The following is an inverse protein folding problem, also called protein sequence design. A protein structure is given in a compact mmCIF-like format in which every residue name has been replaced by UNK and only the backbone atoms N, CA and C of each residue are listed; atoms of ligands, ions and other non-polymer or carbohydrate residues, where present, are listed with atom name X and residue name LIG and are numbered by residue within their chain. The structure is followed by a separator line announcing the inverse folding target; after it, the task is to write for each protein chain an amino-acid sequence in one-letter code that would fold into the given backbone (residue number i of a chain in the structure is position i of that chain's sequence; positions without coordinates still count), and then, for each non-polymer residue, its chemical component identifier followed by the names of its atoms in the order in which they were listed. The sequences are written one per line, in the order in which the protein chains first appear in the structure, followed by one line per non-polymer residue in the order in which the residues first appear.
data_IF_565475545719
#
_entry.id   IF_565475545719
#
_cell.length_a   1.000
_cell.length_b   1.000
_cell.length_c   1.000
_cell.angle_alpha   90.00
_cell.angle_beta   90.00
_cell.angle_gamma   90.00
#
_symmetry.space_group_name_H-M   'P 1'
#
loop_
_entity.id
_entity.type
_entity.pdbx_description
1 polymer ?
#
# COMPACT_ATOMS: atom_id res chain seq x y z
N UNK A 1 6.00 -2.93 -12.67
CA UNK A 1 6.89 -2.64 -11.87
C UNK A 1 6.96 -0.98 -11.49
N UNK A 2 7.83 -0.61 -10.40
CA UNK A 2 8.00 0.75 -10.18
C UNK A 2 9.97 1.03 -10.68
N UNK A 3 10.45 1.38 -11.41
CA UNK A 3 11.59 1.97 -11.96
C UNK A 3 11.65 2.79 -10.72
N UNK A 4 11.42 3.52 -10.29
CA UNK A 4 12.20 4.85 -9.67
C UNK A 4 11.12 5.52 -8.95
N UNK A 5 11.75 6.74 -8.29
CA UNK A 5 10.96 7.64 -7.10
C UNK A 5 10.85 9.12 -7.42
N UNK A 6 10.17 9.73 -7.77
CA UNK A 6 9.89 11.32 -7.79
C UNK A 6 9.65 11.89 -6.18
N UNK A 7 10.28 12.52 -5.13
CA UNK A 7 10.52 13.24 -4.15
C UNK A 7 10.28 14.42 -3.64
N UNK A 8 9.36 14.79 -3.46
CA UNK A 8 9.65 16.11 -2.88
C UNK A 8 9.17 16.70 -1.21
N UNK A 9 10.57 17.23 -0.73
CA UNK A 9 9.91 17.63 1.14
C UNK A 9 9.79 16.92 2.05
N UNK A 10 10.09 15.66 1.80
CA UNK A 10 9.62 14.16 2.37
C UNK A 10 10.75 13.61 3.42
N UNK A 11 10.48 13.68 4.47
CA UNK A 11 11.56 13.40 5.58
C UNK A 11 13.30 13.98 5.31
N UNK A 12 14.26 13.48 4.98
CA UNK A 12 15.08 13.82 4.81
C UNK A 12 15.47 14.60 3.41
N UNK A 13 14.79 14.11 2.32
CA UNK A 13 14.33 14.85 1.13
C UNK A 13 14.12 15.96 1.03
N UNK A 14 14.85 17.10 0.92
CA UNK A 14 15.18 18.91 0.64
C UNK A 14 14.65 18.62 -1.09
N UNK A 15 13.49 19.56 -1.12
CA UNK A 15 13.51 19.85 -2.63
C UNK A 15 12.83 18.56 -3.41
N UNK A 16 12.83 19.01 -4.80
CA UNK A 16 12.06 18.15 -6.07
C UNK A 16 13.67 17.40 -6.15
N UNK A 17 13.85 15.42 -5.90
CA UNK A 17 14.66 14.77 -6.43
C UNK A 17 14.10 13.16 -6.96
N UNK A 18 14.63 13.01 -8.32
CA UNK A 18 14.44 11.67 -8.44
C UNK A 18 15.27 10.52 -7.88
N UNK A 19 15.12 9.09 -7.67
CA UNK A 19 15.50 8.30 -7.43
C UNK A 19 15.78 7.03 -7.90
N UNK A 20 16.01 6.77 -8.88
CA UNK A 20 16.07 5.46 -10.08
C UNK A 20 16.35 4.35 -9.45
N UNK A 21 15.83 3.11 -9.77
CA UNK A 21 15.81 1.64 -9.47
C UNK A 21 16.58 1.13 -10.28
N UNK A 22 17.68 1.50 -10.48
CA UNK A 22 18.28 0.78 -12.04
C UNK A 22 17.95 2.09 -13.20
N UNK A 23 19.29 2.06 -13.74
CA UNK A 23 19.59 3.10 -15.43
C UNK A 23 19.20 2.71 -16.35
N UNK A 24 19.80 1.62 -16.32
CA UNK A 24 19.97 1.08 -18.37
C UNK A 24 19.52 -0.51 -18.48
N UNK A 25 18.76 -1.21 -17.35
CA UNK A 25 18.28 -2.24 -17.34
C UNK A 25 16.74 -2.43 -16.09
N UNK A 26 16.01 -3.16 -16.33
CA UNK A 26 14.72 -3.88 -15.54
C UNK A 26 15.45 -4.63 -14.88
N UNK A 27 15.13 -4.35 -13.47
CA UNK A 27 15.51 -4.94 -12.13
C UNK A 27 14.29 -5.20 -11.54
N UNK A 28 13.85 -6.43 -11.10
CA UNK A 28 13.23 -7.13 -10.51
C UNK A 28 13.42 -7.23 -9.12
N UNK A 29 14.70 -6.75 -8.26
CA UNK A 29 15.49 -6.45 -7.07
C UNK A 29 16.72 -5.50 -7.05
N UNK A 30 16.34 -4.60 -6.12
CA UNK A 30 16.84 -3.59 -6.14
C UNK A 30 17.41 -2.95 -4.21
N UNK A 31 18.65 -3.27 -4.45
CA UNK A 31 19.45 -2.93 -3.02
C UNK A 31 20.41 -1.45 -3.04
N UNK A 32 19.76 -1.25 -2.03
CA UNK A 32 20.11 0.47 -1.52
C UNK A 32 21.07 0.66 -0.58
N UNK A 33 22.31 0.72 -1.03
CA UNK A 33 23.51 1.31 -0.17
C UNK A 33 23.76 2.43 0.35
N UNK A 34 24.25 2.67 1.78
CA UNK A 34 24.56 3.86 1.85
C UNK A 34 25.00 4.53 3.15
N UNK A 35 25.72 5.32 3.44
CA UNK A 35 25.79 5.78 4.68
C UNK A 35 24.71 5.97 5.69
N UNK A 36 24.66 5.93 7.45
CA UNK A 36 23.73 6.09 7.88
C UNK A 36 22.94 7.26 8.07
N UNK A 37 22.05 7.52 8.03
CA UNK A 37 21.27 8.67 7.91
C UNK A 37 20.85 9.11 6.04
N UNK A 38 21.51 8.35 4.68
CA UNK A 38 21.36 8.96 3.89
C UNK A 38 19.84 8.93 3.42
N UNK A 39 18.95 8.16 4.03
CA UNK A 39 17.70 7.62 3.90
C UNK A 39 17.39 6.91 3.05
N UNK A 40 17.99 5.50 3.02
CA UNK A 40 17.44 4.41 2.62
C UNK A 40 16.01 3.87 2.87
N UNK A 41 16.02 3.98 4.36
CA UNK A 41 14.26 3.92 4.76
C UNK A 41 13.46 4.95 3.90
N UNK A 42 14.06 5.89 3.86
CA UNK A 42 12.73 7.57 3.81
C UNK A 42 11.89 7.08 2.36
N UNK A 43 13.28 5.95 1.53
CA UNK A 43 13.04 5.64 0.18
C UNK A 43 11.44 4.61 0.18
N UNK A 44 11.86 3.86 1.05
CA UNK A 44 10.49 2.14 1.43
C UNK A 44 9.40 3.06 2.18
N UNK A 45 9.31 4.28 3.12
CA UNK A 45 8.23 4.43 3.64
C UNK A 45 7.62 5.59 3.10
N UNK A 46 8.01 6.35 1.66
CA UNK A 46 7.87 7.08 1.16
C UNK A 46 6.73 6.21 -0.04
N UNK A 47 7.31 4.98 -0.76
CA UNK A 47 6.39 4.15 -1.27
C UNK A 47 5.27 3.59 -0.42
N UNK A 48 5.15 3.30 0.86
CA UNK A 48 4.07 2.97 2.02
C UNK A 48 3.18 4.06 2.10
N UNK A 49 3.71 5.22 2.04
CA UNK A 49 3.13 6.52 1.94
C UNK A 49 2.10 6.67 0.79
N UNK A 50 2.59 6.15 -0.19
CA UNK A 50 1.70 5.92 -1.59
C UNK A 50 0.50 4.87 -1.23
N UNK A 51 1.05 3.48 -1.19
CA UNK A 51 0.31 2.63 -1.28
C UNK A 51 -0.34 2.16 -0.38
N UNK A 52 -0.38 2.23 1.03
CA UNK A 52 -0.80 1.87 2.08
C UNK A 52 -1.54 3.71 2.80
N UNK A 53 -1.22 4.68 2.31
CA UNK A 53 -1.73 5.53 3.04
C UNK A 53 -1.00 5.69 4.63
N UNK A 54 0.45 5.37 4.76
CA UNK A 54 0.97 5.97 5.85
C UNK A 54 0.80 7.16 6.20
N UNK A 55 1.39 7.74 7.25
CA UNK A 55 1.64 8.86 7.79
C UNK A 55 2.95 9.51 6.69
N UNK A 56 2.49 10.51 6.11
CA UNK A 56 3.33 11.49 5.73
C UNK A 56 4.10 12.53 6.44
N UNK A 57 5.26 12.00 6.23
CA UNK A 57 6.25 13.07 7.29
C UNK A 57 7.27 14.04 6.49
N UNK A 58 6.64 15.32 6.57
CA UNK A 58 7.31 16.22 5.57
C UNK A 58 8.88 16.58 5.94
N UNK A 59 9.61 17.31 5.20
CA UNK A 59 10.67 17.59 5.51
C UNK A 59 10.63 18.87 6.53
N UNK A 60 11.26 18.95 7.38
CA UNK A 60 11.42 20.53 8.68
C UNK A 60 11.66 21.91 7.54
N UNK A 61 11.20 22.48 7.83
CA UNK A 61 11.28 24.16 7.36
C UNK A 61 11.03 24.36 5.82
N UNK A 62 10.04 23.10 5.51
CA UNK A 62 9.69 23.01 3.78
C UNK A 62 8.01 23.49 3.71
N UNK A 63 7.87 24.30 2.03
CA UNK A 63 6.47 24.49 2.06
C UNK A 63 5.59 22.72 2.20
N UNK A 64 4.96 22.52 3.15
CA UNK A 64 3.50 21.52 3.02
C UNK A 64 2.99 21.10 1.60
N UNK A 65 2.79 22.24 0.99
CA UNK A 65 2.50 22.44 -0.58
C UNK A 65 2.80 21.96 -1.55
N UNK A 66 4.24 21.80 -1.48
CA UNK A 66 4.99 21.60 -2.69
C UNK A 66 5.54 20.30 -2.33
N UNK A 67 4.95 19.63 -1.32
CA UNK A 67 5.31 18.20 -0.75
C UNK A 67 4.49 16.80 -1.70
N UNK A 68 5.51 16.05 -1.92
CA UNK A 68 5.15 14.62 -2.88
C UNK A 68 5.83 13.53 -2.73
N UNK A 69 5.40 12.75 -3.60
CA UNK A 69 5.67 11.07 -3.54
C UNK A 69 4.87 10.95 -5.07
N UNK A 70 5.65 10.38 -5.96
CA UNK A 70 5.44 9.84 -6.90
C UNK A 70 5.77 8.99 -7.88
N UNK A 71 5.45 7.53 -7.03
CA UNK A 71 6.50 6.42 -8.14
C UNK A 71 6.65 6.57 -9.66
N UNK A 72 7.30 6.32 -9.99
CA UNK A 72 7.35 6.01 -11.58
C UNK A 72 7.05 4.33 -11.82
N UNK A 73 6.16 3.92 -12.63
CA UNK A 73 5.59 2.43 -13.30
C UNK A 73 6.10 2.58 -14.30
N UNK A 74 6.29 1.19 -14.95
CA UNK A 74 6.65 0.57 -15.99
C UNK A 74 5.78 -1.02 -16.17
N UNK A 75 4.71 -0.82 -17.14
CA UNK A 75 4.11 -1.92 -17.25
C UNK A 75 4.25 -2.39 -19.05
N UNK A 76 3.62 -4.13 -19.48
CA UNK A 76 4.23 -4.23 -20.28
C UNK A 76 2.83 -3.98 -21.59
N UNK A 77 2.79 -3.73 -22.35
CA UNK A 77 1.57 -2.85 -23.20
C UNK A 77 0.69 -4.29 -23.07
N UNK A 78 0.63 -4.89 -23.01
CA UNK A 78 -0.80 -6.33 -22.80
C UNK A 78 -0.80 -5.68 -21.33
N UNK A 79 -0.29 -5.70 -20.23
CA UNK A 79 -0.70 -5.48 -18.58
C UNK A 79 -1.95 -3.72 -19.31
N UNK A 80 -1.93 -3.31 -20.04
CA UNK A 80 -2.73 -2.22 -20.48
C UNK A 80 -4.12 -2.76 -19.93
N UNK A 81 -4.65 -3.53 -20.70
CA UNK A 81 -6.00 -4.27 -20.00
C UNK A 81 -6.37 -4.61 -18.81
N UNK A 82 -5.54 -4.75 -17.36
CA UNK A 82 -5.47 -4.62 -16.48
C UNK A 82 -6.44 -3.45 -15.67
N UNK A 83 -6.27 -2.32 -16.67
CA UNK A 83 -6.79 -1.04 -16.16
C UNK A 83 -8.10 -0.78 -16.59
N UNK A 84 -8.74 -0.01 -15.99
CA UNK A 84 -10.17 0.97 -16.57
C UNK A 84 -9.78 0.69 -17.87
N UNK A 85 -10.85 1.02 -18.99
CA UNK A 85 -11.15 1.02 -20.16
C UNK A 85 -10.92 2.72 -20.47
N UNK A 86 -10.72 3.39 -19.90
CA UNK A 86 -10.62 5.59 -19.67
C UNK A 86 -9.26 5.27 -19.43
N UNK A 87 -8.83 4.82 -18.36
CA UNK A 87 -7.36 4.37 -17.59
C UNK A 87 -6.40 4.06 -18.78
N UNK A 88 -6.79 3.62 -19.89
CA UNK A 88 -6.09 2.60 -20.83
C UNK A 88 -5.88 3.89 -22.33
N UNK A 89 -6.15 4.63 -21.76
CA UNK A 89 -6.72 5.82 -23.10
C UNK A 89 -5.39 6.84 -22.63
N UNK A 90 -5.24 7.19 -21.22
CA UNK A 90 -4.22 8.05 -20.83
C UNK A 90 -2.84 7.48 -20.42
N UNK A 91 -2.79 6.11 -20.28
CA UNK A 91 -1.33 6.10 -20.36
C UNK A 91 -0.37 5.88 -21.06
N UNK A 92 -0.92 5.62 -22.81
CA UNK A 92 -0.04 5.86 -23.69
C UNK A 92 0.67 7.23 -24.14
N UNK A 93 -0.50 8.06 -23.49
CA UNK A 93 -0.15 9.50 -23.74
C UNK A 93 0.58 10.09 -22.85
N UNK A 94 0.36 10.22 -21.36
CA UNK A 94 1.45 10.29 -20.18
C UNK A 94 2.93 9.65 -20.55
N UNK A 95 2.87 8.57 -20.96
CA UNK A 95 4.32 7.93 -21.26
C UNK A 95 4.81 8.24 -22.43
N UNK A 96 3.86 8.65 -23.75
CA UNK A 96 4.48 9.20 -24.88
C UNK A 96 5.16 11.28 -24.37
N UNK A 97 4.54 11.75 -23.46
CA UNK A 97 5.34 12.76 -22.78
C UNK A 97 6.26 12.62 -22.15
N UNK A 98 6.30 11.98 -20.76
CA UNK A 98 7.24 11.59 -19.98
C UNK A 98 8.93 11.23 -20.91
N UNK A 99 8.40 10.65 -22.71
CA UNK A 99 9.89 9.78 -22.85
C UNK A 99 9.72 11.37 -23.84
N UNK A 100 9.25 11.98 -24.24
CA UNK A 100 9.64 13.05 -25.31
C UNK A 100 10.01 14.70 -24.79
N UNK A 101 9.98 14.39 -23.25
CA UNK A 101 10.69 15.24 -22.37
C UNK A 101 12.00 15.28 -22.63
N UNK A 102 12.69 17.08 -22.86
CA UNK A 102 14.24 17.10 -23.18
C UNK A 102 14.72 17.85 -21.70
N UNK A 103 15.35 17.17 -21.37
CA UNK A 103 16.38 17.87 -19.74
C UNK A 103 16.68 19.54 -19.77
N UNK A 104 16.52 20.10 -21.27
CA UNK A 104 17.10 21.79 -21.06
C UNK A 104 15.64 22.57 -21.28
N UNK A 105 14.30 21.28 -21.87
CA UNK A 105 13.20 22.18 -21.66
C UNK A 105 12.62 23.48 -20.64
N UNK A 106 13.24 22.87 -19.41
CA UNK A 106 12.97 23.43 -18.16
C UNK A 106 13.79 24.12 -16.99
N UNK A 107 14.03 24.68 -16.28
CA UNK A 107 14.79 25.05 -15.16
C UNK A 107 14.22 24.42 -14.28
N UNK A 108 13.22 24.09 -14.20
CA UNK A 108 12.40 23.13 -13.44
C UNK A 108 12.77 21.68 -13.18
N UNK A 109 13.36 21.20 -14.48
CA UNK A 109 13.91 19.81 -14.33
C UNK A 109 15.08 19.18 -13.82
N UNK A 110 16.12 20.27 -14.02
CA UNK A 110 17.13 20.51 -13.19
C UNK A 110 17.60 19.14 -11.95
N UNK A 111 16.32 19.07 -11.24
CA UNK A 111 16.69 18.50 -9.80
C UNK A 111 16.01 16.53 -10.19
N UNK A 112 15.64 16.48 -11.68
CA UNK A 112 15.62 15.09 -12.00
C UNK A 112 16.38 14.50 -12.81
N UNK A 113 17.88 15.17 -13.13
CA UNK A 113 18.31 14.66 -13.79
C UNK A 113 19.02 13.41 -13.95
N UNK A 114 18.58 12.33 -13.23
CA UNK A 114 19.03 10.80 -13.29
C UNK A 114 17.76 10.22 -13.74
N UNK A 115 16.44 10.81 -13.66
CA UNK A 115 15.35 10.57 -14.57
C UNK A 115 15.63 10.77 -15.96
N UNK A 116 16.47 11.63 -16.55
CA UNK A 116 16.69 11.75 -18.01
C UNK A 116 17.51 11.10 -18.16
N UNK A 117 18.62 10.65 -17.65
CA UNK A 117 19.36 9.30 -17.54
C UNK A 117 18.70 7.95 -18.09
N UNK A 118 17.53 7.30 -17.14
CA UNK A 118 17.08 6.40 -16.94
C UNK A 118 16.15 6.61 -18.22
N UNK A 119 15.53 7.97 -18.45
CA UNK A 119 14.64 8.03 -19.88
C UNK A 119 15.29 7.46 -21.27
N UNK A 120 17.03 7.85 -20.99
CA UNK A 120 17.47 6.90 -22.63
C UNK A 120 17.23 5.41 -22.61
N UNK A 121 17.07 4.83 -21.64
CA UNK A 121 16.67 3.67 -21.46
C UNK A 121 15.62 2.81 -22.05
N UNK A 122 14.56 4.23 -21.01
CA UNK A 122 13.63 3.83 -21.32
C UNK A 122 12.12 4.14 -22.87
N UNK A 123 13.22 4.69 -23.66
CA UNK A 123 13.14 5.29 -24.96
C UNK A 123 13.27 3.89 -25.83
N UNK A 124 13.80 3.04 -25.87
CA UNK A 124 15.14 1.96 -26.08
C UNK A 124 13.61 0.69 -26.18
N UNK A 125 12.91 0.85 -24.82
CA UNK A 125 11.58 -0.30 -24.39
C UNK A 125 10.35 0.41 -25.06
N UNK A 126 10.32 1.38 -25.16
CA UNK A 126 8.90 2.02 -25.50
C UNK A 126 7.98 0.94 -26.69
N UNK A 127 8.71 0.35 -27.02
CA UNK A 127 7.98 -0.61 -28.25
C UNK A 127 7.13 -1.19 -27.70
N UNK A 128 7.67 -2.04 -26.19
CA UNK A 128 7.28 -3.25 -25.26
C UNK A 128 6.68 -2.74 -24.51
N UNK A 129 7.00 -1.89 -23.66
CA UNK A 129 6.36 -0.85 -22.63
C UNK A 129 6.18 0.14 -22.51
N UNK A 130 4.74 0.57 -21.32
CA UNK A 130 4.68 2.18 -21.18
C UNK A 130 5.25 2.08 -19.88
N UNK A 131 5.55 3.95 -20.00
CA UNK A 131 5.77 4.30 -18.10
C UNK A 131 4.73 5.48 -17.94
N UNK A 132 4.54 5.80 -16.52
CA UNK A 132 3.71 6.47 -16.05
C UNK A 132 3.83 6.82 -14.02
N UNK A 133 3.47 7.84 -14.36
CA UNK A 133 3.67 8.02 -12.98
C UNK A 133 2.15 9.05 -12.20
N UNK A 134 1.40 9.34 -10.93
CA UNK A 134 1.10 9.98 -10.44
C UNK A 134 1.25 10.60 -9.30
N UNK A 135 1.41 11.45 -8.40
CA UNK A 135 1.66 12.05 -7.35
C UNK A 135 0.64 11.76 -5.94
N UNK A 136 1.16 11.31 -5.22
CA UNK A 136 0.60 11.20 -3.79
C UNK A 136 1.01 12.33 -2.84
N UNK A 137 0.01 13.03 -2.56
CA UNK A 137 -0.34 14.61 -1.94
C UNK A 137 -0.90 14.33 -0.80
N UNK A 138 -0.59 14.05 0.32
CA UNK A 138 -2.07 14.12 1.76
C UNK A 138 -2.83 15.52 2.21
N UNK A 139 -2.38 16.87 1.79
CA UNK A 139 -3.34 17.69 2.02
C UNK A 139 -4.42 18.24 2.09
N UNK A 140 -4.75 17.43 0.75
CA UNK A 140 -6.64 17.68 0.50
C UNK A 140 -7.13 16.37 -0.17
N UNK A 141 -8.43 16.67 -0.07
CA UNK A 141 -9.28 15.19 -0.70
C UNK A 141 -9.16 16.16 -1.93
N UNK A 142 -8.33 16.44 -2.61
CA UNK A 142 -8.34 16.67 -4.27
C UNK A 142 -7.33 16.53 -4.35
N UNK A 143 -5.44 16.88 -3.77
CA UNK A 143 -4.57 16.75 -3.74
C UNK A 143 -3.92 15.60 -4.69
N UNK A 144 -4.30 14.57 -5.25
CA UNK A 144 -3.78 13.13 -5.35
C UNK A 144 -4.17 13.13 -6.72
N UNK A 145 -4.24 13.73 -7.51
CA UNK A 145 -4.68 13.65 -8.95
C UNK A 145 -3.60 14.69 -10.32
N UNK A 146 -2.23 14.79 -9.69
CA UNK A 146 -1.21 15.56 -10.47
C UNK A 146 -0.05 14.84 -10.75
N UNK A 147 0.39 15.11 -12.12
CA UNK A 147 1.87 14.57 -12.76
C UNK A 147 3.20 15.02 -11.90
N UNK A 148 3.55 15.47 -10.91
CA UNK A 148 4.12 16.15 -10.74
C UNK A 148 4.87 17.36 -11.60
N UNK A 149 6.00 17.82 -11.67
CA UNK A 149 6.36 19.05 -12.40
C UNK A 149 5.84 18.72 -13.97
N UNK A 150 5.43 17.89 -14.31
CA UNK A 150 4.88 17.73 -15.52
C UNK A 150 3.52 17.83 -16.10
N UNK A 151 2.94 18.30 -14.70
CA UNK A 151 1.29 17.87 -14.81
C UNK A 151 0.36 18.56 -15.86
N UNK A 152 0.97 20.29 -16.00
CA UNK A 152 0.65 20.97 -16.77
C UNK A 152 0.80 20.60 -18.49
N UNK A 153 2.13 19.77 -18.60
CA UNK A 153 1.96 19.51 -20.12
C UNK A 153 1.49 17.84 -20.15
N UNK A 154 1.09 17.14 -19.42
CA UNK A 154 0.71 16.23 -19.40
C UNK A 154 -1.31 16.03 -19.66
N UNK A 155 -1.80 17.38 -18.92
CA UNK A 155 -3.02 17.58 -18.38
C UNK A 155 -3.28 18.21 -20.02
N UNK A 156 -2.90 19.25 -20.57
CA UNK A 156 -2.80 19.55 -21.77
C UNK A 156 -3.36 18.34 -22.79
N UNK A 157 -2.05 17.33 -22.96
CA UNK A 157 -2.54 16.60 -24.11
C UNK A 157 -3.28 15.63 -23.88
N UNK A 158 -3.58 15.35 -22.59
CA UNK A 158 -4.95 14.43 -22.51
C UNK A 158 -6.44 15.09 -22.55
N UNK A 159 -6.41 16.26 -22.41
CA UNK A 159 -7.50 17.00 -22.56
C UNK A 159 -7.47 17.42 -24.10
N UNK A 160 -6.78 17.05 -24.92
CA UNK A 160 -6.82 16.69 -26.53
C UNK A 160 -7.90 15.82 -26.88
N UNK A 161 -8.29 14.95 -26.13
CA UNK A 161 -9.54 14.04 -25.91
C UNK A 161 -10.53 14.36 -25.48
N UNK A 162 -11.63 14.28 -26.49
CA UNK A 162 -13.11 14.51 -26.32
C UNK A 162 -13.47 14.67 -25.30
N UNK A 163 -13.36 13.00 -24.74
CA UNK A 163 -14.13 12.92 -23.33
C UNK A 163 -12.88 13.50 -21.89
N UNK A 164 -12.42 13.82 -22.23
CA UNK A 164 -11.28 14.04 -20.97
C UNK A 164 -11.05 15.76 -21.10
N UNK A 165 -11.80 16.88 -21.93
CA UNK A 165 -11.79 18.47 -22.25
C UNK A 165 -12.06 19.19 -20.91
N UNK A 166 -13.47 18.29 -20.47
CA UNK A 166 -13.57 18.80 -19.16
C UNK A 166 -12.99 18.39 -17.94
N UNK A 167 -12.84 19.10 -17.19
CA UNK A 167 -12.03 19.24 -15.82
C UNK A 167 -12.53 17.81 -14.94
N UNK A 168 -13.87 18.02 -14.24
CA UNK A 168 -14.38 16.77 -14.02
C UNK A 168 -14.46 14.98 -14.39
N UNK A 169 -14.38 15.24 -15.52
CA UNK A 169 -13.77 14.09 -16.56
C UNK A 169 -12.58 13.24 -16.65
N UNK A 170 -11.57 14.88 -16.80
CA UNK A 170 -9.94 14.37 -16.33
C UNK A 170 -9.77 14.06 -14.90
N UNK A 171 -10.40 14.61 -14.05
CA UNK A 171 -9.89 14.59 -12.53
C UNK A 171 -10.40 13.16 -12.06
N UNK A 172 -11.35 12.24 -12.82
CA UNK A 172 -12.44 10.99 -12.53
C UNK A 172 -11.48 10.23 -13.06
N UNK A 173 -10.88 10.41 -14.37
CA UNK A 173 -10.11 9.10 -14.68
C UNK A 173 -8.48 9.59 -13.79
N UNK A 174 -8.06 10.73 -13.65
CA UNK A 174 -7.06 10.93 -13.23
C UNK A 174 -6.89 9.84 -11.69
N UNK A 175 -7.85 10.02 -10.88
CA UNK A 175 -8.71 9.06 -9.64
C UNK A 175 -8.71 7.73 -9.77
N UNK A 176 -9.24 7.40 -10.72
CA UNK A 176 -9.66 6.13 -11.51
C UNK A 176 -7.87 5.16 -11.91
N UNK A 177 -7.01 5.89 -11.98
CA UNK A 177 -5.90 5.78 -12.34
C UNK A 177 -4.90 5.21 -11.24
N UNK A 178 -5.08 6.20 -9.89
CA UNK A 178 -4.51 6.06 -8.99
C UNK A 178 -5.27 4.29 -8.30
N UNK A 179 -6.73 4.29 -8.16
CA UNK A 179 -7.38 3.22 -7.93
C UNK A 179 -6.86 1.79 -8.39
N UNK A 180 -6.82 1.91 -9.78
CA UNK A 180 -6.22 0.46 -10.42
C UNK A 180 -4.76 0.64 -10.18
N UNK A 181 -3.87 1.17 -10.24
CA UNK A 181 -2.93 1.00 -9.38
C UNK A 181 -2.93 0.32 -8.04
N UNK A 182 -3.69 0.87 -7.39
CA UNK A 182 -3.51 -0.16 -5.69
C UNK A 182 -4.36 -1.51 -5.86
N UNK A 183 -5.09 -1.38 -6.76
CA UNK A 183 -5.80 -2.85 -7.56
C UNK A 183 -4.67 -3.67 -7.42
N UNK A 184 -3.87 -3.41 -8.92
CA UNK A 184 -2.77 -3.64 -9.41
C UNK A 184 -1.62 -3.88 -8.99
N UNK A 185 -1.31 -3.48 -7.44
CA UNK A 185 0.05 -3.44 -7.02
C UNK A 185 -0.25 -3.52 -5.70
N UNK A 186 0.50 -4.56 -4.80
CA UNK A 186 -0.16 -4.70 -2.95
C UNK A 186 1.75 -4.46 -2.96
N UNK A 187 1.61 -2.80 -2.10
CA UNK A 187 3.37 -3.17 -1.30
C UNK A 187 3.30 -3.69 0.13
N UNK A 188 4.24 -4.61 0.21
CA UNK A 188 4.71 -5.14 1.50
C UNK A 188 5.51 -4.64 2.09
N UNK A 189 5.68 -3.90 3.22
CA UNK A 189 6.67 -3.06 3.83
C UNK A 189 7.17 -3.61 5.29
N UNK A 190 8.08 -3.98 5.17
CA UNK A 190 8.85 -3.83 6.76
C UNK A 190 9.71 -3.05 7.15
N UNK A 191 9.50 -2.48 8.21
CA UNK A 191 10.40 -1.28 8.98
C UNK A 191 11.52 -1.76 9.95
N UNK A 192 12.48 -0.98 10.01
CA UNK A 192 13.66 -1.29 10.73
C UNK A 192 13.06 -1.71 12.24
N UNK A 193 12.30 -0.82 12.73
CA UNK A 193 11.57 -0.83 14.27
C UNK A 193 10.66 -2.29 14.56
N UNK A 194 10.37 -2.66 13.74
CA UNK A 194 9.25 -4.01 13.94
C UNK A 194 10.25 -4.72 13.97
N UNK A 195 10.67 -5.54 15.04
CA UNK A 195 10.96 -6.81 15.68
C UNK A 195 10.83 -7.94 14.74
N UNK A 196 11.69 -8.67 13.40
CA UNK A 196 11.33 -9.46 12.56
C UNK A 196 10.09 -10.70 13.21
N UNK A 197 10.40 -11.07 14.51
CA UNK A 197 9.46 -11.94 15.34
C UNK A 197 7.86 -11.00 15.95
N UNK A 198 7.74 -10.13 15.82
CA UNK A 198 6.54 -9.02 15.68
C UNK A 198 5.91 -8.95 14.28
N UNK A 199 6.36 -8.85 13.42
CA UNK A 199 6.20 -8.89 12.08
C UNK A 199 6.08 -10.49 11.79
N UNK A 200 6.29 -11.49 12.09
CA UNK A 200 5.98 -13.28 11.69
C UNK A 200 5.26 -13.74 12.50
N UNK A 201 4.08 -12.69 13.62
CA UNK A 201 3.60 -12.99 14.37
C UNK A 201 2.12 -13.00 13.10
N UNK A 202 1.25 -13.88 13.13
CA UNK A 202 0.19 -14.46 12.03
C UNK A 202 -1.21 -13.04 12.73
N UNK A 203 -0.78 -12.58 13.34
CA UNK A 203 -1.98 -11.45 14.13
C UNK A 203 -1.24 -10.23 13.40
N UNK A 204 -0.11 -10.07 12.86
CA UNK A 204 0.46 -8.68 12.50
C UNK A 204 -0.17 -8.19 11.45
N UNK A 205 -0.29 -7.04 11.71
CA UNK A 205 -1.00 -6.13 9.91
C UNK A 205 -0.14 -6.17 8.93
N UNK A 206 1.03 -6.73 9.18
CA UNK A 206 1.70 -7.17 7.63
C UNK A 206 1.72 -8.04 7.15
N UNK A 207 1.59 -9.39 8.26
CA UNK A 207 0.76 -10.64 7.74
C UNK A 207 -0.35 -11.10 7.14
N UNK A 208 -1.12 -10.04 8.28
CA UNK A 208 -2.54 -9.95 8.05
C UNK A 208 -3.01 -9.44 6.55
N UNK A 209 -2.03 -8.22 6.07
CA UNK A 209 -2.01 -8.03 4.57
C UNK A 209 -1.77 -8.67 3.48
N UNK A 210 -0.80 -9.95 4.06
CA UNK A 210 0.03 -10.97 3.51
C UNK A 210 -1.14 -11.68 2.89
N UNK A 211 -1.70 -12.15 3.76
CA UNK A 211 -2.79 -13.03 4.05
C UNK A 211 -4.67 -12.86 3.90
N UNK A 212 -4.72 -12.18 3.80
CA UNK A 212 -6.29 -11.21 4.49
C UNK A 212 -7.02 -10.46 2.88
N UNK A 213 -6.88 -10.84 2.20
CA UNK A 213 -7.78 -10.60 1.22
C UNK A 213 -8.51 -11.81 1.20
N UNK A 214 -8.46 -12.80 0.96
CA UNK A 214 -9.04 -14.07 1.03
C UNK A 214 -9.52 -14.43 2.27
N UNK A 215 -8.78 -14.59 3.23
CA UNK A 215 -9.46 -14.88 4.48
C UNK A 215 -10.21 -13.93 5.12
N UNK A 216 -10.13 -12.56 5.35
CA UNK A 216 -10.89 -11.83 5.36
C UNK A 216 -12.53 -11.65 4.30
N UNK A 217 -12.29 -11.81 3.15
CA UNK A 217 -13.50 -11.82 2.14
C UNK A 217 -14.19 -12.88 2.60
N UNK A 218 -13.68 -14.06 2.99
CA UNK A 218 -14.35 -15.34 3.50
C UNK A 218 -14.72 -15.55 4.77
N UNK A 219 -14.49 -14.87 5.68
CA UNK A 219 -14.93 -14.51 6.96
C UNK A 219 -16.27 -13.51 6.41
N UNK A 220 -16.05 -12.71 5.68
CA UNK A 220 -16.71 -11.44 5.86
C UNK A 220 -18.20 -11.91 4.57
N UNK A 221 -17.84 -13.46 4.08
CA UNK A 221 -19.14 -14.00 3.04
C UNK A 221 -19.57 -14.65 4.06
N UNK A 222 -19.08 -15.27 5.03
CA UNK A 222 -19.80 -16.24 5.97
C UNK A 222 -20.72 -15.63 7.41
N UNK A 223 -20.26 -14.45 7.58
CA UNK A 223 -20.78 -13.18 8.28
C UNK A 223 -22.04 -12.98 7.58
N UNK A 224 -22.44 -12.54 6.44
CA UNK A 224 -23.15 -12.08 5.99
C UNK A 224 -24.31 -12.89 5.25
N UNK A 225 -23.61 -14.36 4.75
CA UNK A 225 -24.69 -15.00 4.30
C UNK A 225 -25.78 -15.51 5.04
N UNK A 226 -27.01 -15.24 4.37
CA UNK A 226 -28.17 -15.21 5.23
C UNK A 226 -28.90 -16.82 4.99
N UNK A 227 -29.15 -17.51 6.08
CA UNK A 227 -29.34 -18.59 6.32
C UNK A 227 -30.76 -18.96 6.35
N UNK A 228 -31.55 -19.75 6.09
CA UNK A 228 -33.32 -19.93 6.69
C UNK A 228 -33.28 -20.14 7.64
N UNK A 229 -33.92 -19.32 8.81
CA UNK A 229 -34.63 -19.72 9.78
C UNK A 229 -35.79 -20.61 10.09
N UNK A 230 -36.09 -21.45 10.14
CA UNK A 230 -37.15 -21.94 10.14
C UNK A 230 -38.15 -21.69 11.70
N UNK A 231 -39.14 -20.59 11.52
CA UNK A 231 -40.04 -20.58 12.70
C UNK A 231 -41.40 -19.30 12.17
N UNK A 232 -42.00 -20.22 11.61
CA UNK A 232 -43.46 -19.55 11.38
C UNK A 232 -43.34 -18.97 9.62
N UNK A 233 -42.42 -17.99 9.87
CA UNK A 233 -42.53 -17.56 8.28
C UNK A 233 -40.86 -17.33 8.06
N UNK A 234 -40.86 -17.77 6.71
CA UNK A 234 -38.82 -18.41 6.30
C UNK A 234 -38.01 -16.62 6.23
N UNK A 235 -37.58 -16.06 7.69
CA UNK A 235 -37.51 -15.43 7.54
C UNK A 235 -35.53 -15.50 7.72
N UNK A 236 -34.93 -14.94 6.29
CA UNK A 236 -33.63 -14.96 5.93
C UNK A 236 -32.76 -13.94 7.09
N UNK A 237 -31.76 -14.41 7.99
CA UNK A 237 -30.63 -13.74 8.72
C UNK A 237 -29.43 -13.71 8.72
N UNK A 238 -28.40 -12.99 8.74
CA UNK A 238 -27.21 -13.69 8.83
C UNK A 238 -26.84 -13.87 9.57
N UNK A 239 -25.59 -14.23 9.83
CA UNK A 239 -25.21 -14.47 11.31
C UNK A 239 -24.63 -13.21 11.82
N UNK A 240 -24.50 -12.30 11.26
CA UNK A 240 -23.91 -10.70 11.67
C UNK A 240 -25.61 -10.20 12.53
N UNK A 241 -26.48 -10.70 11.40
CA UNK A 241 -27.54 -10.51 12.02
C UNK A 241 -28.46 -11.24 13.45
N UNK A 242 -27.96 -12.21 13.50
CA UNK A 242 -27.96 -12.63 15.09
C UNK A 242 -27.58 -12.33 15.81
N UNK A 243 -26.27 -11.82 16.13
CA UNK A 243 -25.35 -11.31 16.95
C UNK A 243 -26.02 -9.91 17.15
N UNK A 244 -26.12 -9.37 16.35
CA UNK A 244 -26.89 -7.57 16.65
C UNK A 244 -27.70 -7.55 17.51
N UNK A 245 -29.17 -8.46 17.25
CA UNK A 245 -30.60 -8.40 17.52
C UNK A 245 -30.44 -9.33 18.85
N UNK A 246 -29.10 -10.29 19.50
CA UNK A 246 -29.18 -10.79 20.32
C UNK A 246 -28.47 -9.36 21.81
N UNK A 247 -27.91 -8.65 21.15
CA UNK A 247 -26.86 -7.50 21.78
C UNK A 247 -27.96 -6.57 22.22
N UNK A 248 -28.45 -6.43 21.26
CA UNK A 248 -29.78 -5.54 21.03
C UNK A 248 -30.99 -5.67 22.26
N UNK A 249 -31.13 -6.81 22.03
CA UNK A 249 -32.30 -7.35 23.37
C UNK A 249 -31.60 -7.96 24.80
N UNK A 250 -30.53 -8.08 24.76
CA UNK A 250 -29.89 -8.21 25.91
C UNK A 250 -29.70 -6.41 26.63
N UNK A 251 -29.52 -5.68 26.21
CA UNK A 251 -29.34 -4.41 26.11
C UNK A 251 -30.65 -3.64 27.11
N UNK A 252 -31.69 -4.04 25.98
CA UNK A 252 -33.28 -3.68 26.36
C UNK A 252 -33.21 -4.46 27.71
N UNK A 253 -32.74 -5.35 27.90
CA UNK A 253 -33.28 -6.68 29.08
C UNK A 253 -32.38 -5.44 30.56
N UNK A 254 -31.37 -5.08 29.92
CA UNK A 254 -30.85 -4.29 31.49
C UNK A 254 -31.37 -3.08 31.67
N UNK A 255 -31.58 -2.21 30.79
CA UNK A 255 -32.09 -1.21 30.85
C UNK A 255 -33.79 -1.35 31.68
N UNK A 256 -34.52 -2.62 31.14
CA UNK A 256 -35.77 -2.81 31.66
C UNK A 256 -35.43 -2.97 33.41
N UNK A 257 -34.68 -3.39 33.58
CA UNK A 257 -33.94 -4.71 35.27
C UNK A 257 -33.68 -2.80 35.66
N UNK A 258 -33.06 -1.90 35.17
CA UNK A 258 -32.42 -0.98 35.95
C UNK A 258 -33.64 0.40 36.05
N UNK A 259 -34.57 0.23 34.76
CA UNK A 259 -36.12 1.22 35.07
C UNK A 259 -36.74 0.40 35.99
N UNK A 260 -36.75 -0.39 36.42
CA UNK A 260 -37.62 -1.13 37.36
C UNK A 260 -37.37 -0.53 39.00
N UNK A 261 -35.37 -0.50 38.96
CA UNK A 261 -34.68 0.49 40.49
C UNK A 261 -35.56 2.23 40.22
N UNK A 262 -35.46 2.69 39.08
CA UNK A 262 -35.63 4.43 38.56
C UNK A 262 -35.99 4.39 37.15
N UNK A 263 -36.86 4.99 37.06
CA UNK A 263 -37.32 5.33 35.39
C UNK A 263 -36.61 6.22 34.77
N UNK A 264 -35.97 6.82 35.36
CA UNK A 264 -34.80 7.55 34.74
C UNK A 264 -33.44 7.21 33.75
N UNK A 265 -33.38 6.02 34.12
CA UNK A 265 -32.18 5.34 33.56
C UNK A 265 -32.51 5.01 31.84
N UNK A 266 -32.15 5.13 30.93
CA UNK A 266 -32.11 4.93 29.41
C UNK A 266 -30.58 4.64 28.89
N UNK A 267 -30.75 3.81 27.88
CA UNK A 267 -29.46 3.66 27.17
C UNK A 267 -29.55 4.49 26.08
N UNK A 268 -29.82 5.39 25.64
CA UNK A 268 -29.75 6.29 24.58
C UNK A 268 -29.04 6.46 24.01
N UNK A 269 -29.00 6.23 21.93
CA UNK A 269 -27.77 6.46 21.47
C UNK A 269 -27.26 7.98 21.21
N UNK A 270 -25.90 8.16 20.98
CA UNK A 270 -25.07 9.18 21.46
C UNK A 270 -25.72 9.41 19.19
N UNK A 271 -26.24 10.94 19.28
CA UNK A 271 -26.68 11.22 17.83
C UNK A 271 -25.44 11.29 16.91
N UNK A 272 -26.34 10.04 15.94
CA UNK A 272 -25.66 9.49 14.17
C UNK A 272 -24.21 8.42 14.89
N UNK A 273 -24.53 7.80 16.00
CA UNK A 273 -23.73 6.84 15.96
C UNK A 273 -24.37 5.57 15.23
N UNK A 274 -23.25 4.72 14.94
CA UNK A 274 -23.58 3.33 14.31
C UNK A 274 -23.46 2.44 14.75
N UNK A 275 -24.20 1.70 15.74
CA UNK A 275 -24.40 0.79 16.86
C UNK A 275 -24.31 -0.29 16.32
N UNK A 276 -24.66 -0.70 15.36
CA UNK A 276 -24.60 -2.34 14.57
C UNK A 276 -23.44 -2.61 14.34
N UNK A 277 -22.79 -3.53 14.49
CA UNK A 277 -21.72 -4.35 14.63
C UNK A 277 -21.50 -4.51 12.85
N UNK A 278 -20.75 -4.56 11.77
CA UNK A 278 -20.45 -4.69 10.95
C UNK A 278 -19.47 -5.95 10.64
N UNK A 279 -19.92 -6.60 9.58
CA UNK A 279 -18.92 -7.93 8.87
C UNK A 279 -17.31 -7.60 8.88
N UNK A 280 -17.03 -6.26 8.59
CA UNK A 280 -15.47 -5.63 8.86
C UNK A 280 -14.89 -5.76 10.24
N UNK A 281 -15.83 -5.13 11.24
CA UNK A 281 -15.12 -4.88 12.61
C UNK A 281 -15.39 -6.28 13.36
N UNK A 282 -15.87 -7.28 12.81
CA UNK A 282 -15.97 -8.60 13.65
C UNK A 282 -14.92 -9.68 12.88
N UNK A 283 -14.68 -9.56 11.53
CA UNK A 283 -13.58 -10.27 10.66
C UNK A 283 -12.32 -9.78 11.31
N UNK A 284 -12.08 -8.16 11.74
CA UNK A 284 -10.39 -8.27 12.20
C UNK A 284 -9.93 -9.02 13.53
N UNK A 285 -11.21 -8.74 14.20
CA UNK A 285 -11.60 -9.29 15.71
C UNK A 285 -11.14 -10.90 15.91
N UNK A 286 -11.77 -11.25 14.78
CA UNK A 286 -11.95 -12.62 14.31
C UNK A 286 -10.36 -13.17 13.85
N UNK A 287 -9.86 -12.44 13.50
CA UNK A 287 -8.54 -12.70 12.55
C UNK A 287 -7.24 -12.42 13.57
N UNK A 288 -7.46 -11.59 14.48
CA UNK A 288 -6.58 -11.06 15.57
C UNK A 288 -6.75 -12.30 16.40
N UNK A 289 -7.94 -12.80 16.66
CA UNK A 289 -8.34 -13.99 17.87
C UNK A 289 -8.11 -15.37 17.24
N UNK A 290 -7.85 -15.46 16.21
CA UNK A 290 -7.47 -17.12 15.42
C UNK A 290 -6.62 -17.38 15.28
N UNK A 291 -5.55 -16.38 14.43
CA UNK A 291 -4.29 -16.22 14.65
C UNK A 291 -3.27 -16.28 15.61
N UNK A 292 -3.47 -14.76 16.73
CA UNK A 292 -2.51 -14.97 17.95
C UNK A 292 -2.65 -16.21 18.72
N UNK A 293 -3.05 -17.24 18.51
CA UNK A 293 -2.58 -18.42 18.87
C UNK A 293 -2.24 -19.41 18.41
N UNK A 294 -1.80 -19.16 17.20
CA UNK A 294 -0.59 -19.73 16.81
C UNK A 294 0.82 -19.26 16.78
N UNK A 295 1.84 -19.63 16.73
CA UNK A 295 2.97 -19.20 16.48
C UNK A 295 3.82 -20.09 15.61
N UNK A 296 4.38 -19.55 14.60
CA UNK A 296 5.38 -19.89 13.70
C UNK A 296 6.85 -20.20 14.73
N UNK A 297 6.63 -21.68 13.75
CA UNK A 297 7.50 -22.43 14.08
C UNK A 297 8.98 -23.24 13.32
N UNK A 298 10.29 -22.92 13.39
CA UNK A 298 10.80 -24.02 12.41
C UNK A 298 11.80 -24.87 13.13
N UNK A 299 11.73 -26.15 12.90
CA UNK A 299 12.73 -27.05 13.77
C UNK A 299 12.26 -27.49 15.26
N UNK A 300 10.41 -26.93 15.25
CA UNK A 300 9.84 -27.45 17.02
C UNK A 300 10.48 -26.12 17.46
N UNK A 301 11.42 -25.13 17.15
CA UNK A 301 12.00 -23.80 18.09
C UNK A 301 10.77 -22.93 17.06
N UNK A 302 10.55 -22.22 18.65
CA UNK A 302 9.31 -20.64 17.63
C UNK A 302 10.41 -19.51 17.24
N UNK A 303 10.20 -19.20 16.20
CA UNK A 303 10.89 -18.05 15.34
C UNK A 303 11.44 -17.06 15.84
N UNK A 304 10.92 -16.81 17.24
CA UNK A 304 11.26 -15.66 18.33
C UNK A 304 13.01 -16.31 19.10
N UNK A 305 13.44 -17.62 19.02
CA UNK A 305 14.14 -17.65 20.01
C UNK A 305 15.47 -18.28 18.82
N UNK A 306 15.15 -18.11 17.30
CA UNK A 306 16.45 -18.25 15.97
C UNK A 306 17.17 -17.52 15.92
N UNK A 307 18.53 -17.69 15.48
CA UNK A 307 19.57 -16.80 15.49
C UNK A 307 18.75 -15.37 14.66
N UNK A 308 19.22 -14.22 14.17
CA UNK A 308 19.13 -12.95 13.58
C UNK A 308 18.77 -13.30 12.05
N UNK A 309 19.99 -14.32 11.57
CA UNK A 309 20.24 -14.70 9.81
C UNK A 309 18.96 -15.62 9.54
N UNK A 310 18.84 -16.70 11.17
CA UNK A 310 17.80 -17.51 10.28
C UNK A 310 16.29 -16.92 10.50
N UNK A 311 15.81 -15.91 11.42
CA UNK A 311 15.40 -15.55 11.15
C UNK A 311 14.79 -14.26 10.12
N UNK A 312 15.67 -13.90 9.43
CA UNK A 312 15.84 -13.05 8.10
C UNK A 312 15.29 -14.18 7.23
N UNK A 313 16.02 -15.20 7.40
CA UNK A 313 15.71 -16.31 6.13
C UNK A 313 14.23 -17.04 6.40
N UNK A 314 13.61 -16.86 7.66
CA UNK A 314 12.20 -17.33 7.44
C UNK A 314 11.75 -16.16 6.82
N UNK A 315 11.70 -15.33 7.47
CA UNK A 315 11.03 -13.82 6.65
C UNK A 315 10.99 -14.07 5.07
N UNK A 316 12.23 -14.04 4.76
CA UNK A 316 12.15 -14.93 3.15
C UNK A 316 11.42 -15.83 2.48
N UNK A 317 11.52 -16.70 3.69
CA UNK A 317 10.85 -18.25 3.18
C UNK A 317 9.38 -18.05 3.08
N UNK A 318 9.24 -17.15 4.26
CA UNK A 318 7.76 -16.85 3.99
C UNK A 318 6.87 -16.20 3.38
N UNK A 319 7.83 -14.65 2.86
CA UNK A 319 7.59 -13.81 2.11
C UNK A 319 7.38 -14.22 0.55
N UNK A 320 8.07 -15.51 0.31
CA UNK A 320 8.23 -16.46 -0.86
C UNK A 320 6.99 -17.12 -1.07
N UNK A 321 6.68 -17.55 0.17
CA UNK A 321 5.13 -19.03 0.56
C UNK A 321 4.24 -17.95 -0.08
N UNK A 322 3.97 -16.78 0.60
CA UNK A 322 2.84 -16.39 -0.26
C UNK A 322 2.68 -15.46 -1.95
N UNK A 323 4.05 -15.34 -1.99
CA UNK A 323 4.61 -14.97 -3.72
C UNK A 323 4.13 -16.00 -4.30
N UNK A 324 4.07 -17.26 -4.03
CA UNK A 324 4.11 -18.45 -4.74
C UNK A 324 1.89 -18.11 -4.91
N UNK A 325 1.93 -18.56 -3.25
CA UNK A 325 0.38 -18.66 -3.27
C UNK A 325 -0.48 -17.88 -3.95
N UNK A 326 -0.06 -16.54 -3.97
CA UNK A 326 -0.24 -15.34 -4.70
C UNK A 326 -0.61 -15.39 -6.37
N UNK A 327 0.37 -16.45 -7.02
CA UNK A 327 0.37 -16.73 -8.40
C UNK A 327 -0.98 -17.18 -8.67
N UNK A 328 -1.79 -17.55 -8.15
CA UNK A 328 -3.77 -17.25 -8.58
C UNK A 328 -4.30 -16.30 -8.30
N UNK A 329 -3.74 -14.52 -8.05
CA UNK A 329 -4.08 -13.54 -7.97
C UNK A 329 -3.69 -12.50 -8.98
N UNK A 330 -4.31 -11.57 -9.16
CA UNK A 330 -4.48 -10.42 -10.16
C UNK A 330 -3.10 -9.58 -9.93
N UNK A 331 -2.87 -9.20 -8.91
CA UNK A 331 -2.22 -8.46 -8.02
C UNK A 331 -0.79 -8.60 -8.17
N UNK A 332 0.19 -7.52 -8.39
CA UNK A 332 1.65 -7.81 -8.16
C UNK A 332 2.25 -7.47 -7.20
N UNK A 333 2.61 -8.04 -6.46
CA UNK A 333 3.26 -7.87 -4.96
C UNK A 333 4.30 -7.11 -5.16
N UNK A 334 5.06 -6.37 -4.17
CA UNK A 334 6.32 -5.51 -4.17
C UNK A 334 6.30 -5.59 -2.57
N UNK A 335 7.61 -6.33 -2.36
CA UNK A 335 8.01 -6.22 -1.31
C UNK A 335 9.71 -5.89 -0.71
N UNK A 336 9.00 -4.64 0.38
CA UNK A 336 10.26 -3.92 0.41
C UNK A 336 10.85 -4.11 1.92
N UNK A 337 11.65 -4.57 2.60
CA UNK A 337 12.32 -4.26 3.40
C UNK A 337 13.31 -3.94 4.05
N UNK A 338 13.34 -3.33 5.25
CA UNK A 338 13.96 -1.99 5.79
C UNK A 338 14.93 -3.09 6.66
N UNK A 339 16.56 -2.99 6.62
CA UNK A 339 17.03 -3.58 7.66
C UNK A 339 17.31 -3.09 8.27
N UNK A 340 17.58 -3.60 9.59
CA UNK A 340 17.97 -2.53 10.99
C UNK A 340 19.83 -3.03 10.55
N UNK A 341 19.82 -1.39 10.98
CA UNK A 341 21.23 -1.27 11.08
C UNK A 341 21.72 -2.42 12.26
N UNK A 342 22.40 -3.38 11.83
CA UNK A 342 22.99 -4.90 12.26
C UNK A 342 24.15 -4.72 12.67
N UNK A 343 24.69 -4.06 13.74
CA UNK A 343 25.60 -3.74 14.46
C UNK A 343 26.42 -4.95 14.41
N UNK A 344 26.91 -5.43 13.14
CA UNK A 344 27.90 -6.05 13.23
C UNK A 344 28.91 -6.06 14.10
N UNK A 345 28.80 -7.00 15.35
CA UNK A 345 29.50 -7.16 16.70
C UNK A 345 31.04 -7.42 15.72
N UNK A 346 32.11 -6.02 15.99
CA UNK A 346 33.64 -6.09 14.89
C UNK A 346 34.52 -7.23 15.10
N UNK A 347 34.26 -8.48 16.06
CA UNK A 347 34.37 -9.63 16.06
C UNK A 347 33.86 -10.14 15.13
N UNK A 348 33.16 -10.51 14.06
CA UNK A 348 32.50 -11.34 13.07
C UNK A 348 33.42 -10.76 11.77
N UNK A 349 34.00 -9.51 11.66
CA UNK A 349 34.60 -9.03 10.53
C UNK A 349 35.95 -10.03 10.34
N UNK A 350 36.34 -10.06 11.19
CA UNK A 350 38.51 -10.46 11.09
C UNK A 350 37.84 -12.11 10.96
N UNK A 351 37.57 -12.99 10.76
CA UNK A 351 37.93 -14.08 10.72
C UNK A 351 38.22 -14.80 9.22
N UNK A 352 37.99 -14.28 7.99
CA UNK A 352 37.89 -14.33 6.74
C UNK A 352 39.13 -13.63 5.96
N UNK A 353 40.15 -13.16 6.44
CA UNK A 353 41.62 -12.56 6.42
C UNK A 353 42.70 -12.99 6.68
N UNK A 354 42.76 -14.19 6.95
CA UNK A 354 44.15 -14.93 7.28
C UNK A 354 44.00 -16.53 6.12
N UNK A 355 44.48 -16.12 4.94
CA UNK A 355 45.27 -17.34 4.43
C UNK A 355 45.18 -17.43 3.13
#
# INVERSE_FOLDING_TARGET
MIIGLFVRHFKIYKGAKYIPFGINQKEMFNLFIGQNGAGKSSILEALNCYFNNSEFIYHTNEKKSEAFVSPLFLIEKGELTNYDKKVQQIIPIVSEVLLSLTFSSSTNFKPYESFFEQQKFLKEIKGTHYVFTTAFWPQTDNSNQYFITFDNIIKKKIQEIEEFIVDKSYFAVISKLKSDIIKNYSFLYIPVETSIDDFLRLESKGMQDLMSEDVKKRIEKTLNEKLPIKEGRTQRKSILDIINDDLEDFVKEVESTIQEIDKEYDFDKEFKAKTKLTANHLSDVMIETFFSKRKLKKNGKQIKYLSAGERKKALIDIAYSFLIQEQNKERKIILAIDEPESSLHISMCYENLVD
#
